data_IF_524272753970
#
_entry.id   IF_524272753970
#
_cell.length_a   1.000
_cell.length_b   1.000
_cell.length_c   1.000
_cell.angle_alpha   90.00
_cell.angle_beta   90.00
_cell.angle_gamma   90.00
#
_symmetry.space_group_name_H-M   'P 1'
#
loop_
_entity.id
_entity.type
_entity.pdbx_description
1 polymer ?
#
# COMPACT_ATOMS: atom_id res chain seq x y z
N UNK A 1 10.47 -26.41 -43.09
CA UNK A 1 10.35 -24.48 -44.07
C UNK A 1 11.10 -23.98 -42.95
N UNK A 2 12.35 -23.68 -43.55
CA UNK A 2 13.54 -23.04 -42.73
C UNK A 2 13.48 -21.88 -43.51
N UNK A 3 13.10 -20.79 -43.13
CA UNK A 3 12.98 -19.23 -43.12
C UNK A 3 13.26 -18.68 -42.05
N UNK A 4 14.81 -18.25 -41.27
CA UNK A 4 14.96 -17.37 -40.30
C UNK A 4 16.27 -17.11 -40.35
N UNK A 5 16.73 -17.46 -41.16
CA UNK A 5 18.62 -17.33 -41.55
C UNK A 5 18.70 -15.83 -42.68
N UNK A 6 17.28 -15.21 -43.03
CA UNK A 6 17.26 -14.17 -44.09
C UNK A 6 16.69 -12.37 -43.35
N UNK A 7 16.41 -12.67 -42.03
CA UNK A 7 15.71 -11.86 -41.80
C UNK A 7 16.93 -11.28 -40.66
N UNK A 8 17.90 -11.67 -40.30
CA UNK A 8 19.14 -11.25 -39.50
C UNK A 8 19.90 -9.93 -40.06
N UNK A 9 20.01 -9.88 -41.56
CA UNK A 9 20.28 -8.61 -41.89
C UNK A 9 19.25 -7.58 -42.33
N UNK A 10 18.37 -7.51 -41.93
CA UNK A 10 17.77 -6.31 -42.03
C UNK A 10 18.09 -5.40 -40.50
N UNK A 11 18.26 -5.98 -39.45
CA UNK A 11 18.31 -5.53 -38.56
C UNK A 11 19.76 -5.02 -37.55
N UNK A 12 20.42 -4.01 -38.45
CA UNK A 12 21.67 -3.51 -38.89
C UNK A 12 22.62 -4.19 -37.30
N UNK A 13 22.72 -5.32 -37.41
CA UNK A 13 23.58 -5.89 -36.32
C UNK A 13 25.08 -5.71 -36.32
N UNK A 14 25.59 -5.12 -35.00
CA UNK A 14 27.38 -5.16 -35.07
C UNK A 14 27.66 -6.19 -34.64
N UNK A 15 28.83 -6.91 -34.92
CA UNK A 15 29.15 -8.03 -34.06
C UNK A 15 30.19 -7.04 -32.54
N UNK A 16 29.91 -7.99 -31.78
CA UNK A 16 30.65 -6.86 -30.31
C UNK A 16 31.70 -7.40 -30.63
N UNK A 17 33.15 -6.55 -31.24
CA UNK A 17 34.23 -6.97 -31.51
C UNK A 17 35.08 -6.00 -31.73
N UNK A 18 34.88 -5.15 -31.21
CA UNK A 18 35.99 -3.48 -31.11
C UNK A 18 35.91 -3.23 -29.59
N UNK A 19 37.29 -3.06 -29.03
CA UNK A 19 37.71 -2.70 -27.87
C UNK A 19 37.47 -1.40 -27.41
N UNK A 20 36.27 -0.92 -26.99
CA UNK A 20 36.03 0.33 -26.72
C UNK A 20 37.10 0.37 -25.40
N UNK A 21 37.75 1.24 -25.60
CA UNK A 21 39.52 1.58 -24.80
C UNK A 21 38.39 2.60 -23.48
N UNK A 22 38.53 2.33 -22.29
CA UNK A 22 37.21 3.24 -21.58
C UNK A 22 38.18 5.01 -21.64
N UNK A 23 37.37 5.55 -21.62
CA UNK A 23 37.45 6.97 -22.25
C UNK A 23 37.90 7.73 -20.03
N UNK A 24 38.82 8.49 -20.19
CA UNK A 24 39.01 8.95 -18.42
C UNK A 24 38.04 9.80 -18.66
N UNK A 25 38.01 10.09 -17.00
CA UNK A 25 36.78 11.03 -16.62
C UNK A 25 36.97 12.16 -16.95
N UNK A 26 37.88 13.05 -16.98
CA UNK A 26 37.90 14.69 -17.62
C UNK A 26 37.54 14.82 -18.85
N UNK A 27 37.28 14.03 -19.66
CA UNK A 27 36.68 14.37 -21.14
C UNK A 27 34.81 14.59 -20.64
N UNK A 28 34.51 13.65 -19.56
CA UNK A 28 33.01 13.85 -19.24
C UNK A 28 32.59 15.32 -19.16
N UNK A 29 33.06 15.96 -18.83
CA UNK A 29 32.55 17.42 -18.16
C UNK A 29 32.71 18.55 -19.14
N UNK A 30 33.49 18.36 -20.50
CA UNK A 30 33.34 19.05 -21.52
C UNK A 30 31.97 18.94 -22.71
N UNK A 31 31.45 17.86 -22.82
CA UNK A 31 30.41 17.37 -23.55
C UNK A 31 28.93 17.71 -22.73
N UNK A 32 29.37 18.07 -21.77
CA UNK A 32 27.91 18.55 -20.93
C UNK A 32 27.16 20.58 -21.40
N UNK A 33 27.99 20.62 -22.50
CA UNK A 33 27.52 22.06 -22.87
C UNK A 33 26.94 22.40 -24.02
N UNK A 34 27.08 21.38 -24.80
CA UNK A 34 26.61 21.51 -26.22
C UNK A 34 25.57 20.53 -26.92
N UNK A 35 24.99 19.71 -26.18
CA UNK A 35 23.53 18.83 -26.65
C UNK A 35 22.24 19.44 -26.34
N UNK A 36 22.05 20.59 -26.88
CA UNK A 36 20.51 20.68 -26.90
C UNK A 36 20.07 19.52 -27.74
N UNK A 37 18.21 19.67 -27.59
CA UNK A 37 17.72 19.31 -28.24
C UNK A 37 17.84 17.98 -28.99
N UNK A 38 17.32 17.10 -28.24
CA UNK A 38 17.23 15.41 -29.10
C UNK A 38 15.98 14.70 -27.95
N UNK A 39 14.62 15.18 -28.58
CA UNK A 39 13.48 13.91 -28.19
C UNK A 39 14.02 13.08 -27.26
N UNK A 40 13.95 13.52 -25.92
CA UNK A 40 13.67 12.79 -24.98
C UNK A 40 12.19 12.26 -24.59
N UNK A 41 11.12 11.20 -24.99
CA UNK A 41 9.83 11.02 -24.69
C UNK A 41 9.88 10.53 -23.37
N UNK A 42 9.17 11.42 -22.18
CA UNK A 42 8.51 10.97 -21.78
C UNK A 42 8.58 9.52 -20.22
N UNK A 43 9.67 9.23 -19.97
CA UNK A 43 10.07 7.71 -19.23
C UNK A 43 10.62 8.55 -17.98
N UNK A 44 10.86 9.67 -17.76
CA UNK A 44 11.31 10.23 -16.53
C UNK A 44 10.57 10.53 -15.43
N UNK A 45 9.42 10.76 -15.82
CA UNK A 45 8.61 11.13 -14.48
C UNK A 45 8.01 9.31 -13.30
N UNK A 46 8.08 8.77 -14.52
CA UNK A 46 7.12 7.28 -14.10
C UNK A 46 8.39 6.74 -12.89
N UNK A 47 9.29 6.95 -13.40
CA UNK A 47 9.97 6.24 -12.36
C UNK A 47 10.76 7.14 -11.13
N UNK A 48 10.75 8.36 -11.13
CA UNK A 48 10.41 9.26 -9.74
C UNK A 48 9.58 8.92 -9.05
N UNK A 49 8.10 9.06 -9.62
CA UNK A 49 7.20 8.28 -8.64
C UNK A 49 7.09 6.95 -8.03
N UNK A 50 7.22 5.87 -8.97
CA UNK A 50 7.75 4.53 -8.23
C UNK A 50 9.02 5.07 -6.89
N UNK A 51 10.05 5.58 -7.47
CA UNK A 51 10.74 5.77 -5.92
C UNK A 51 10.36 6.95 -4.84
N UNK A 52 9.47 7.35 -5.14
CA UNK A 52 8.71 8.25 -4.20
C UNK A 52 7.86 7.56 -3.06
N UNK A 53 7.09 6.74 -4.46
CA UNK A 53 5.89 5.80 -3.34
C UNK A 53 6.40 4.69 -3.04
N UNK A 54 7.78 3.77 -2.85
CA UNK A 54 8.52 2.80 -2.25
C UNK A 54 9.08 3.64 -0.84
N UNK A 55 9.59 5.27 -1.27
CA UNK A 55 9.89 5.44 -0.08
C UNK A 55 9.01 6.30 1.18
N UNK A 56 7.73 6.64 0.80
CA UNK A 56 6.29 6.73 1.04
C UNK A 56 6.33 5.32 1.95
N UNK A 57 5.84 4.07 1.26
CA UNK A 57 5.63 2.85 1.60
C UNK A 57 6.64 2.35 2.76
N UNK A 58 7.79 2.17 2.81
CA UNK A 58 8.82 2.10 3.70
C UNK A 58 8.95 2.98 5.05
N UNK A 59 8.78 3.81 4.83
CA UNK A 59 8.36 4.83 5.88
C UNK A 59 7.01 4.52 6.76
N UNK A 60 5.69 4.49 6.41
CA UNK A 60 4.44 3.56 6.84
C UNK A 60 4.82 2.85 7.30
N UNK A 61 5.60 1.62 6.63
CA UNK A 61 5.33 0.07 7.30
C UNK A 61 6.31 0.58 8.87
N UNK A 62 7.06 1.44 8.80
CA UNK A 62 8.43 1.60 9.99
C UNK A 62 7.27 2.29 11.24
N UNK A 63 6.88 2.90 10.75
CA UNK A 63 6.34 4.03 11.42
C UNK A 63 5.35 2.86 12.32
N UNK A 64 4.56 2.14 11.20
CA UNK A 64 2.92 1.66 11.86
C UNK A 64 3.92 0.24 12.86
N UNK A 65 4.99 0.00 13.00
CA UNK A 65 5.92 -1.16 13.17
C UNK A 65 5.98 -0.83 14.68
N UNK A 66 6.80 0.34 14.74
CA UNK A 66 7.35 1.21 15.67
C UNK A 66 5.54 1.54 16.33
N UNK A 67 5.26 1.73 16.21
CA UNK A 67 3.49 2.10 17.11
C UNK A 67 3.24 1.21 17.42
N UNK A 68 3.38 -0.26 17.01
CA UNK A 68 2.87 -1.76 16.94
C UNK A 68 3.82 -2.23 18.74
N UNK A 69 5.18 -1.30 18.74
CA UNK A 69 5.73 -1.67 19.40
C UNK A 69 5.69 -0.57 20.99
N UNK A 70 5.83 0.59 20.41
CA UNK A 70 5.91 1.17 21.59
C UNK A 70 3.92 2.02 22.11
N UNK A 71 3.36 1.50 21.30
CA UNK A 71 1.82 2.33 21.52
C UNK A 71 1.63 3.69 21.43
N UNK A 72 2.55 4.75 21.18
CA UNK A 72 2.40 6.09 21.23
C UNK A 72 1.41 6.59 20.18
N UNK A 73 0.43 7.01 20.16
CA UNK A 73 -0.50 7.54 19.46
C UNK A 73 0.20 8.96 19.00
N UNK A 74 0.10 9.63 19.74
CA UNK A 74 0.90 11.52 18.75
C UNK A 74 2.18 10.97 18.41
N UNK A 75 3.11 10.01 18.77
CA UNK A 75 4.12 10.10 17.31
C UNK A 75 3.86 9.02 16.42
N UNK A 76 3.14 8.84 16.31
CA UNK A 76 2.36 7.70 15.05
C UNK A 76 1.70 8.74 14.01
N UNK A 77 1.12 9.81 14.69
CA UNK A 77 0.09 10.88 14.20
C UNK A 77 1.10 12.05 13.75
N UNK A 78 2.46 12.38 14.29
CA UNK A 78 3.09 13.18 14.08
C UNK A 78 3.76 12.30 12.86
N UNK A 79 4.53 11.65 12.89
CA UNK A 79 4.69 10.64 11.72
C UNK A 79 4.29 10.27 10.45
N UNK A 80 2.72 10.32 10.67
CA UNK A 80 1.87 10.24 9.10
C UNK A 80 1.59 11.84 8.70
N UNK A 81 1.73 12.88 9.71
CA UNK A 81 2.23 14.11 9.25
C UNK A 81 2.90 14.67 8.15
N UNK A 82 4.20 14.08 8.98
CA UNK A 82 5.41 14.34 8.25
C UNK A 82 5.60 13.71 6.88
N UNK A 83 5.00 12.45 6.43
CA UNK A 83 4.80 11.72 5.21
C UNK A 83 4.43 13.13 4.40
N UNK A 84 3.39 13.87 4.61
CA UNK A 84 3.29 15.05 3.88
C UNK A 84 2.75 14.87 2.49
N UNK A 85 1.57 13.58 2.27
CA UNK A 85 1.24 13.36 1.00
C UNK A 85 -0.37 12.58 1.17
N UNK A 86 -1.39 13.32 1.46
CA UNK A 86 -2.68 13.22 1.93
C UNK A 86 -3.26 12.24 1.20
N UNK A 87 -2.46 12.28 -1.20
CA UNK A 87 -3.22 10.90 -1.43
C UNK A 87 -3.19 9.75 -1.29
N UNK A 88 -1.94 9.61 -0.69
CA UNK A 88 -1.45 8.16 0.00
C UNK A 88 -1.71 7.72 1.66
N UNK A 89 -2.86 8.58 1.63
CA UNK A 89 -3.46 8.29 3.26
C UNK A 89 -4.25 7.16 3.39
N UNK A 90 -5.30 6.39 2.53
CA UNK A 90 -5.45 4.92 1.87
C UNK A 90 -4.51 4.11 2.06
N UNK A 91 -3.33 4.14 1.52
CA UNK A 91 -2.56 3.06 2.09
C UNK A 91 -1.66 3.17 3.48
N UNK A 92 -1.87 4.37 4.03
CA UNK A 92 -1.55 4.05 5.66
C UNK A 92 -2.33 2.88 6.09
N UNK A 93 -3.92 3.10 5.85
CA UNK A 93 -5.09 2.50 6.36
C UNK A 93 -4.60 0.82 6.28
N UNK A 94 -4.41 0.98 5.01
CA UNK A 94 -4.33 -0.56 4.32
C UNK A 94 -2.94 -1.08 5.11
N UNK A 95 -2.33 -0.47 5.25
CA UNK A 95 -0.81 -1.41 5.78
C UNK A 95 -0.84 -1.42 6.86
N UNK A 96 -1.45 -0.49 7.90
CA UNK A 96 -2.16 -0.19 9.65
C UNK A 96 -2.55 -1.75 9.54
N UNK A 97 -3.79 -2.33 9.23
CA UNK A 97 -4.79 -2.91 8.56
C UNK A 97 -4.24 -4.20 8.20
N UNK A 98 -3.02 -4.34 7.10
CA UNK A 98 -2.40 -5.90 7.23
C UNK A 98 -1.48 -5.86 8.15
N UNK A 99 -0.25 -4.98 8.47
CA UNK A 99 0.86 -5.49 9.30
C UNK A 99 0.26 -5.77 11.17
N UNK A 100 -0.93 -5.17 11.30
CA UNK A 100 -1.93 -5.61 12.69
C UNK A 100 -2.54 -7.28 12.32
N UNK A 101 -2.87 -7.64 10.99
CA UNK A 101 -3.31 -8.87 11.34
C UNK A 101 -2.38 -9.67 11.07
N UNK A 102 -1.30 -9.54 10.29
CA UNK A 102 0.13 -10.23 9.97
C UNK A 102 0.66 -11.18 11.51
N UNK A 103 0.31 -10.18 12.39
CA UNK A 103 1.26 -10.40 13.99
C UNK A 103 0.22 -11.66 14.56
N UNK A 104 1.12 -12.43 15.80
CA UNK A 104 0.37 -13.17 16.51
C UNK A 104 1.00 -12.85 18.02
N UNK A 105 -0.75 -13.11 18.34
CA UNK A 105 -1.68 -12.68 18.14
C UNK A 105 -2.20 -11.09 17.41
N UNK A 106 -3.54 -11.30 16.60
CA UNK A 106 -4.00 -9.84 15.65
C UNK A 106 -3.40 -8.93 16.66
N UNK A 107 -3.16 -7.55 16.29
CA UNK A 107 -3.23 -6.32 16.65
C UNK A 107 -4.45 -5.53 16.30
N UNK A 108 -5.73 -6.38 16.46
CA UNK A 108 -7.12 -5.76 16.34
C UNK A 108 -6.93 -4.64 16.95
N UNK A 109 -6.70 -4.42 18.06
CA UNK A 109 -7.34 -3.39 19.10
C UNK A 109 -6.45 -1.88 18.57
N UNK A 110 -4.98 -2.20 18.80
CA UNK A 110 -3.85 -1.17 18.35
C UNK A 110 -4.29 -0.87 17.23
N UNK A 111 -4.66 -1.91 16.19
CA UNK A 111 -5.03 -0.86 14.59
C UNK A 111 -5.92 0.07 15.07
N UNK A 112 -7.38 -0.61 15.69
CA UNK A 112 -8.57 0.88 15.74
C UNK A 112 -8.21 1.60 16.02
N UNK A 113 -7.09 1.38 17.22
CA UNK A 113 -6.99 3.18 18.26
C UNK A 113 -6.17 4.15 17.46
N UNK A 114 -5.29 3.23 16.51
CA UNK A 114 -4.06 4.22 15.58
C UNK A 114 -5.70 4.30 15.02
N UNK A 115 -6.27 4.31 14.16
CA UNK A 115 -7.49 4.99 12.84
C UNK A 115 -7.87 5.87 13.52
N UNK A 116 -8.84 5.61 14.79
CA UNK A 116 -9.68 6.46 16.04
C UNK A 116 -8.92 7.54 16.12
N UNK A 117 -7.74 7.66 16.17
CA UNK A 117 -6.76 8.68 16.96
C UNK A 117 -6.48 9.66 15.68
N UNK A 118 -6.35 9.00 14.51
CA UNK A 118 -5.98 9.74 13.45
C UNK A 118 -7.01 10.43 12.73
N UNK A 119 -8.11 10.07 12.76
CA UNK A 119 -9.21 10.43 12.34
C UNK A 119 -9.86 11.80 13.36
N UNK A 120 -10.30 10.75 14.97
CA UNK A 120 -10.18 12.45 15.44
C UNK A 120 -9.59 13.64 15.40
N UNK A 121 -8.35 13.11 14.79
CA UNK A 121 -7.22 14.58 14.71
C UNK A 121 -7.42 15.22 13.76
N UNK A 122 -8.15 14.81 12.81
CA UNK A 122 -8.65 15.08 11.06
C UNK A 122 -7.49 14.95 10.22
N UNK A 123 -6.20 14.08 10.88
CA UNK A 123 -5.53 13.65 9.72
C UNK A 123 -5.62 12.29 8.41
N UNK A 124 -6.57 11.75 9.09
CA UNK A 124 -7.63 11.09 8.27
C UNK A 124 -8.95 11.13 7.86
N UNK A 125 -9.36 11.91 6.66
CA UNK A 125 -10.69 11.72 6.43
C UNK A 125 -11.47 10.10 6.57
N UNK A 126 -12.89 10.51 6.74
CA UNK A 126 -13.57 8.97 6.49
C UNK A 126 -13.40 8.34 5.08
N UNK A 127 -13.23 9.22 3.62
CA UNK A 127 -12.74 8.60 2.61
C UNK A 127 -11.48 8.44 2.64
N UNK A 128 -10.78 8.67 3.34
CA UNK A 128 -9.17 7.76 3.54
C UNK A 128 -9.24 6.35 3.83
N UNK A 129 -10.20 6.30 5.07
CA UNK A 129 -10.40 4.80 6.11
C UNK A 129 -11.01 4.26 5.06
N UNK A 130 -12.55 4.64 4.13
CA UNK A 130 -12.87 3.53 3.39
C UNK A 130 -11.94 3.18 2.17
N UNK A 131 -11.19 4.13 1.47
CA UNK A 131 -10.57 3.67 0.47
C UNK A 131 -9.51 2.61 0.79
N UNK A 132 -8.91 2.42 2.13
CA UNK A 132 -7.74 1.82 2.80
C UNK A 132 -8.46 0.72 3.19
N UNK A 133 -9.92 0.60 3.31
CA UNK A 133 -10.48 -1.10 3.77
C UNK A 133 -10.56 -1.22 2.65
N UNK A 134 -10.76 -0.65 1.50
CA UNK A 134 -11.59 -1.11 0.13
C UNK A 134 -10.10 -1.99 -0.52
N UNK A 135 -8.57 -1.77 0.23
CA UNK A 135 -7.73 -1.74 -0.72
C UNK A 135 -7.05 -3.16 -0.17
N UNK A 136 -7.34 -2.86 1.04
CA UNK A 136 -7.06 -4.25 2.28
C UNK A 136 -8.05 -5.20 1.37
N UNK A 137 -9.55 -5.33 1.72
CA UNK A 137 -10.20 -6.41 0.95
C UNK A 137 -10.34 -6.61 -0.56
N UNK A 138 -10.02 -5.81 -0.98
CA UNK A 138 -9.37 -6.45 -2.64
C UNK A 138 -7.51 -7.78 -2.82
N UNK A 139 -7.35 -7.06 -1.72
CA UNK A 139 -6.29 -8.30 -1.69
C UNK A 139 -6.44 -9.34 0.09
N UNK A 140 -7.59 -9.86 0.27
CA UNK A 140 -8.12 -10.27 1.31
C UNK A 140 -7.86 -11.69 0.85
N UNK A 141 -8.32 -12.26 -0.31
CA UNK A 141 -8.15 -13.36 -0.58
C UNK A 141 -6.94 -14.20 -0.60
N UNK A 142 -5.57 -13.36 -1.22
CA UNK A 142 -4.95 -13.57 -1.53
C UNK A 142 -4.28 -13.58 0.39
N UNK A 143 -4.05 -12.64 0.95
CA UNK A 143 -3.73 -12.74 2.61
C UNK A 143 -4.37 -14.32 3.26
N UNK A 144 -5.17 -14.12 2.83
CA UNK A 144 -5.82 -15.63 3.42
C UNK A 144 -5.39 -16.77 3.61
N UNK A 145 -4.76 -16.84 2.50
CA UNK A 145 -3.77 -18.13 2.04
C UNK A 145 -2.90 -18.66 3.26
N UNK A 146 -2.00 -17.33 3.51
CA UNK A 146 -1.08 -17.27 4.44
C UNK A 146 -1.52 -17.14 5.65
N UNK A 147 -2.29 -16.01 5.95
CA UNK A 147 -2.87 -15.67 7.58
C UNK A 147 -4.59 -15.60 7.17
N UNK A 148 -4.92 -17.39 7.69
CA UNK A 148 -5.88 -17.47 7.54
C UNK A 148 -6.93 -17.04 8.24
N UNK A 149 -6.23 -16.50 9.90
CA UNK A 149 -7.01 -15.48 10.65
C UNK A 149 -7.33 -13.87 9.96
N UNK A 150 -7.26 -13.52 9.21
CA UNK A 150 -6.87 -12.43 8.66
C UNK A 150 -8.67 -11.52 8.49
N UNK A 151 -9.46 -12.72 7.69
CA UNK A 151 -10.64 -11.99 7.70
C UNK A 151 -11.66 -12.24 9.31
N UNK A 152 -11.23 -12.62 9.80
CA UNK A 152 -12.16 -12.65 11.01
C UNK A 152 -11.44 -11.18 11.86
N UNK A 153 -10.37 -11.25 11.70
CA UNK A 153 -9.90 -9.89 12.71
C UNK A 153 -10.00 -8.46 11.80
N UNK A 154 -10.12 -8.67 10.76
CA UNK A 154 -10.50 -7.86 9.58
C UNK A 154 -12.30 -7.01 10.09
N UNK A 155 -12.60 -8.36 9.78
CA UNK A 155 -14.37 -7.96 10.67
C UNK A 155 -14.41 -7.53 11.47
N UNK A 156 -13.59 -7.86 12.51
CA UNK A 156 -13.66 -6.94 13.66
C UNK A 156 -13.09 -5.77 14.19
N UNK A 157 -12.18 -5.11 13.48
CA UNK A 157 -11.65 -4.02 12.99
C UNK A 157 -12.36 -3.18 12.48
N UNK A 158 -13.37 -3.43 10.91
CA UNK A 158 -14.39 -2.66 10.26
C UNK A 158 -15.75 -3.03 11.43
N UNK A 159 -15.87 -3.70 12.06
CA UNK A 159 -17.33 -3.69 13.73
C UNK A 159 -16.87 -2.51 14.05
N UNK A 160 -15.70 -2.32 14.71
CA UNK A 160 -15.09 -1.46 15.92
C UNK A 160 -15.33 -0.08 15.20
N UNK A 161 -14.70 0.15 14.27
CA UNK A 161 -14.89 1.48 13.09
C UNK A 161 -16.13 1.77 13.03
N UNK A 162 -17.32 1.25 12.86
CA UNK A 162 -18.33 1.16 12.66
C UNK A 162 -18.93 1.87 13.93
N UNK A 163 -18.93 1.29 14.74
CA UNK A 163 -19.70 1.14 16.37
C UNK A 163 -18.36 2.91 16.80
N UNK A 164 -17.22 2.93 16.28
CA UNK A 164 -16.37 4.66 16.74
C UNK A 164 -17.58 5.22 16.02
N UNK A 165 -18.05 5.20 14.88
CA UNK A 165 -18.98 5.74 13.72
C UNK A 165 -17.84 7.12 12.79
N UNK A 166 -16.99 6.09 12.56
CA UNK A 166 -15.71 6.46 11.56
C UNK A 166 -16.53 6.39 10.17
N UNK A 167 -17.35 5.47 9.61
CA UNK A 167 -17.90 5.04 8.39
C UNK A 167 -19.23 4.39 8.94
N UNK A 168 -20.44 4.09 7.99
CA UNK A 168 -21.55 3.10 8.43
C UNK A 168 -21.30 1.74 7.65
N UNK A 169 -22.38 0.81 7.65
CA UNK A 169 -22.26 -0.10 7.42
C UNK A 169 -22.52 -0.10 5.71
N UNK A 170 -22.42 0.93 4.97
CA UNK A 170 -22.85 0.67 3.68
C UNK A 170 -21.28 0.75 2.88
N UNK A 171 -20.48 0.96 4.02
CA UNK A 171 -18.72 0.88 3.57
C UNK A 171 -18.62 -0.68 3.48
N UNK A 172 -19.08 -1.58 4.79
CA UNK A 172 -19.07 -2.64 4.98
C UNK A 172 -19.32 -3.31 4.41
N UNK A 173 -20.85 -3.29 3.42
CA UNK A 173 -21.05 -3.67 2.25
C UNK A 173 -20.01 -3.73 0.90
N UNK A 174 -19.97 -2.91 0.71
CA UNK A 174 -18.59 -2.30 -0.11
C UNK A 174 -17.43 -3.01 -0.09
N UNK A 175 -16.88 -3.14 1.28
CA UNK A 175 -16.08 -3.89 1.34
C UNK A 175 -15.81 -5.20 1.60
N UNK A 176 -17.02 -5.95 1.47
CA UNK A 176 -17.24 -7.49 1.39
C UNK A 176 -17.62 -8.07 0.28
N UNK A 177 -17.98 -6.93 -0.55
CA UNK A 177 -17.82 -7.23 -2.32
C UNK A 177 -17.02 -6.89 -3.15
N UNK A 178 -15.62 -6.70 -2.50
CA UNK A 178 -13.82 -6.70 -2.82
C UNK A 178 -13.89 -7.69 -2.42
N UNK A 179 -14.26 -8.75 -1.94
CA UNK A 179 -13.64 -10.23 -1.59
C UNK A 179 -14.35 -11.31 -2.44
N UNK A 180 -13.16 -11.97 -3.47
CA UNK A 180 -13.80 -12.97 -3.85
C UNK A 180 -14.76 -14.02 -3.79
N UNK A 181 -14.20 -14.86 -2.19
CA UNK A 181 -14.50 -15.76 -1.78
C UNK A 181 -15.44 -15.96 -1.07
N UNK A 182 -17.02 -16.11 -0.98
CA UNK A 182 -17.90 -16.23 -0.10
C UNK A 182 -17.44 -16.40 1.16
N UNK A 183 -16.79 -17.48 1.68
CA UNK A 183 -16.38 -18.22 2.57
C UNK A 183 -15.55 -16.95 3.70
N UNK A 184 -14.59 -16.05 2.78
CA UNK A 184 -14.20 -14.95 3.56
C UNK A 184 -15.36 -13.68 3.40
N UNK A 185 -16.00 -13.43 2.66
CA UNK A 185 -16.86 -12.62 2.89
C UNK A 185 -17.72 -12.89 4.18
N UNK A 186 -18.40 -14.16 4.45
CA UNK A 186 -19.06 -14.68 5.37
C UNK A 186 -18.22 -14.26 6.76
N UNK A 187 -17.52 -14.18 6.75
CA UNK A 187 -16.28 -14.99 8.02
C UNK A 187 -15.90 -13.19 8.87
N UNK A 188 -15.86 -12.03 7.46
CA UNK A 188 -15.65 -10.58 7.61
C UNK A 188 -16.89 -10.22 8.11
N UNK A 189 -17.97 -10.42 8.18
CA UNK A 189 -19.56 -10.09 8.57
C UNK A 189 -19.78 -10.42 9.73
N UNK A 190 -19.62 -11.93 9.34
CA UNK A 190 -19.28 -12.03 11.31
C UNK A 190 -18.88 -11.86 11.96
N UNK A 191 -17.24 -11.70 11.99
CA UNK A 191 -16.94 -10.85 12.83
C UNK A 191 -17.09 -9.53 13.33
N UNK A 192 -17.76 -8.80 11.99
CA UNK A 192 -18.25 -7.07 12.35
C UNK A 192 -19.40 -7.31 13.16
N UNK A 193 -20.36 -8.20 13.02
CA UNK A 193 -21.55 -9.08 13.01
C UNK A 193 -21.50 -8.79 14.73
N UNK A 194 -20.45 -9.62 15.01
CA UNK A 194 -20.26 -9.83 16.48
C UNK A 194 -19.48 -9.51 17.51
N UNK A 195 -19.08 -7.98 17.02
CA UNK A 195 -18.60 -6.85 17.61
C UNK A 195 -19.92 -5.81 18.10
N UNK A 196 -20.60 -5.46 16.97
CA UNK A 196 -21.90 -4.66 16.69
C UNK A 196 -23.19 -5.32 18.05
N UNK A 197 -23.06 -6.81 17.78
CA UNK A 197 -24.10 -7.31 18.75
C UNK A 197 -23.44 -7.27 20.23
N UNK A 198 -22.19 -7.47 20.26
CA UNK A 198 -21.50 -7.54 22.14
C UNK A 198 -21.60 -6.47 22.69
N UNK A 199 -21.84 -5.46 21.97
CA UNK A 199 -22.06 -3.89 22.94
C UNK A 199 -23.61 -3.84 22.88
N UNK A 200 -24.29 -4.14 22.44
CA UNK A 200 -26.03 -4.55 22.46
C UNK A 200 -25.81 -4.89 24.17
N UNK A 201 -25.33 -6.28 24.70
CA UNK A 201 -25.29 -6.61 25.99
C UNK A 201 -24.90 -6.06 27.34
N UNK A 202 -24.07 -4.99 27.17
CA UNK A 202 -23.81 -4.37 28.45
C UNK A 202 -24.78 -3.36 28.97
#
# INVERSE_FOLDING_TARGET
MIRNILDLRENNWVPRGEEVKPKFIPEIHSESQNQGNTSQGKFIPTIKKAAMLSNLQRKTVSLIEEYFTIRLLDEALQCVKELNFPDYHPEVVKEAISLGLEKSPPCVEPVVKLLEHLFAEKVLADRDIELGCLLYGSMLDDVSLDVPKAPNGFGEIIGKLVLAGVFDFTVVNKVVKKVEDERLQKAIFDGAELIVNSTSTG
#
